data_IF_008277912501
#
_entry.id   IF_008277912501
#
_cell.length_a   1.000
_cell.length_b   1.000
_cell.length_c   1.000
_cell.angle_alpha   90.00
_cell.angle_beta   90.00
_cell.angle_gamma   90.00
#
_symmetry.space_group_name_H-M   'P 1'
#
loop_
_entity.id
_entity.type
_entity.pdbx_description
1 polymer ?
#
# COMPACT_ATOMS: atom_id res chain seq x y z
N UNK A 1 -14.47 -20.22 -30.61
CA UNK A 1 -14.55 -20.83 -29.24
C UNK A 1 -13.73 -20.66 -28.45
N UNK A 2 -14.59 -20.15 -27.13
CA UNK A 2 -13.80 -19.73 -25.77
C UNK A 2 -12.92 -21.33 -25.29
N UNK A 3 -11.78 -21.05 -25.26
CA UNK A 3 -11.15 -21.81 -24.73
C UNK A 3 -11.22 -22.60 -23.87
N UNK A 4 -11.31 -24.13 -23.99
CA UNK A 4 -11.96 -24.86 -22.91
C UNK A 4 -11.15 -24.67 -21.44
N UNK A 5 -11.92 -25.04 -20.34
CA UNK A 5 -11.35 -24.86 -19.23
C UNK A 5 -9.99 -25.28 -18.45
N UNK A 6 -9.90 -26.78 -19.22
CA UNK A 6 -8.35 -27.20 -19.60
C UNK A 6 -7.27 -26.52 -20.37
N UNK A 7 -7.62 -26.10 -21.39
CA UNK A 7 -6.65 -25.27 -21.68
C UNK A 7 -6.51 -23.96 -21.36
N UNK A 8 -7.06 -23.33 -20.55
CA UNK A 8 -7.32 -22.61 -19.31
C UNK A 8 -6.39 -21.88 -18.09
N UNK A 9 -6.39 -23.73 -17.87
CA UNK A 9 -5.43 -23.96 -16.81
C UNK A 9 -3.82 -24.48 -17.20
N UNK A 10 -3.65 -24.96 -18.12
CA UNK A 10 -2.29 -25.14 -18.96
C UNK A 10 -1.75 -23.90 -19.22
N UNK A 11 -2.78 -22.93 -19.71
CA UNK A 11 -1.97 -21.39 -19.98
C UNK A 11 -1.80 -20.84 -18.72
N UNK A 12 -2.38 -20.68 -17.87
CA UNK A 12 -2.40 -20.16 -16.52
C UNK A 12 -1.29 -20.36 -15.43
N UNK A 13 -1.21 -22.02 -15.64
CA UNK A 13 -0.09 -22.34 -14.36
C UNK A 13 1.14 -22.70 -15.08
N UNK A 14 1.17 -22.31 -16.21
CA UNK A 14 2.46 -21.81 -16.92
C UNK A 14 3.02 -20.49 -17.00
N UNK A 15 2.04 -19.48 -16.53
CA UNK A 15 2.34 -18.55 -16.04
C UNK A 15 2.75 -18.33 -14.69
N UNK A 16 2.79 -19.28 -13.63
CA UNK A 16 3.12 -19.13 -12.17
C UNK A 16 4.11 -20.22 -12.28
N UNK A 17 5.51 -19.73 -11.67
CA UNK A 17 6.58 -20.20 -11.45
C UNK A 17 6.88 -20.38 -10.13
N UNK A 18 6.99 -21.17 -9.53
CA UNK A 18 7.36 -21.04 -8.11
C UNK A 18 8.10 -22.21 -7.89
N UNK A 19 9.05 -22.14 -6.83
CA UNK A 19 10.22 -22.92 -6.22
C UNK A 19 10.19 -23.06 -4.74
N UNK A 20 10.54 -24.17 -4.05
CA UNK A 20 10.52 -23.91 -2.65
C UNK A 20 11.68 -24.67 -1.71
N UNK A 21 12.59 -24.06 -0.92
CA UNK A 21 13.28 -24.33 -0.15
C UNK A 21 13.56 -24.06 1.20
N UNK A 22 14.37 -24.56 1.93
CA UNK A 22 14.10 -25.09 3.18
C UNK A 22 15.41 -24.25 3.48
N UNK A 23 15.93 -23.02 4.20
CA UNK A 23 16.67 -21.89 4.26
C UNK A 23 17.22 -21.84 5.90
N UNK A 24 18.45 -22.19 6.37
CA UNK A 24 18.25 -21.79 7.35
C UNK A 24 18.42 -20.38 8.06
N UNK A 25 18.51 -19.82 8.79
CA UNK A 25 17.99 -18.24 9.90
C UNK A 25 19.44 -17.73 9.28
N UNK A 26 20.47 -18.70 10.04
CA UNK A 26 21.94 -18.21 9.22
C UNK A 26 21.90 -17.54 7.86
N UNK A 27 21.67 -18.58 7.08
CA UNK A 27 21.21 -17.99 5.14
C UNK A 27 20.96 -16.84 4.83
N UNK A 28 19.83 -16.96 5.90
CA UNK A 28 18.62 -15.62 5.63
C UNK A 28 19.53 -14.39 6.12
N UNK A 29 19.99 -14.71 7.27
CA UNK A 29 20.92 -13.69 7.69
C UNK A 29 21.48 -12.97 7.06
N UNK A 30 22.37 -13.87 6.36
CA UNK A 30 24.29 -13.48 5.47
C UNK A 30 23.63 -12.71 4.09
N UNK A 31 22.65 -13.36 3.52
CA UNK A 31 21.56 -12.87 2.29
C UNK A 31 21.23 -11.82 2.38
N UNK A 32 20.41 -11.15 3.81
CA UNK A 32 19.86 -10.10 4.14
C UNK A 32 21.08 -9.08 4.12
N UNK A 33 22.57 -9.60 4.71
CA UNK A 33 23.61 -8.64 4.86
C UNK A 33 24.24 -8.15 3.50
N UNK A 34 24.59 -9.32 2.69
CA UNK A 34 24.77 -9.22 1.67
C UNK A 34 23.96 -8.02 0.47
N UNK A 35 22.77 -7.82 0.88
CA UNK A 35 21.64 -7.57 -0.06
C UNK A 35 21.55 -8.48 -1.34
N UNK A 36 21.07 -9.67 -0.59
CA UNK A 36 20.69 -10.90 -1.59
C UNK A 36 19.22 -10.86 -1.42
N UNK A 37 18.68 -10.55 -0.36
CA UNK A 37 17.20 -10.38 0.00
C UNK A 37 17.15 -8.96 0.61
N UNK A 38 15.98 -8.37 -0.21
CA UNK A 38 15.86 -7.09 0.08
C UNK A 38 14.43 -6.93 0.89
N UNK A 39 14.49 -6.46 2.17
CA UNK A 39 12.99 -5.85 2.74
C UNK A 39 13.02 -4.53 2.25
N UNK A 40 11.87 -4.16 1.43
CA UNK A 40 11.61 -2.41 0.79
C UNK A 40 11.20 -1.40 2.22
N UNK A 41 12.38 -0.56 2.67
CA UNK A 41 12.07 0.65 3.25
C UNK A 41 10.65 0.89 3.43
N UNK A 42 9.46 0.94 2.64
CA UNK A 42 8.46 1.41 2.52
C UNK A 42 7.19 0.22 2.58
N UNK A 43 7.83 -0.72 3.55
CA UNK A 43 7.35 -1.64 3.93
C UNK A 43 7.11 -1.92 5.55
N UNK A 44 8.35 -1.30 6.03
CA UNK A 44 8.67 -1.01 7.66
C UNK A 44 7.49 -0.70 8.04
N UNK A 45 6.60 0.59 7.62
CA UNK A 45 5.88 0.73 8.41
C UNK A 45 4.65 -0.23 8.33
N UNK A 46 4.39 -1.13 7.87
CA UNK A 46 3.37 -2.34 7.66
C UNK A 46 4.44 -3.21 9.25
N UNK A 47 5.24 -3.40 9.38
CA UNK A 47 5.96 -3.58 10.81
C UNK A 47 5.08 -3.44 11.86
N UNK A 48 4.23 -4.11 12.07
CA UNK A 48 2.91 -3.79 13.35
C UNK A 48 2.98 -4.63 14.58
N UNK A 49 4.06 -5.84 14.44
CA UNK A 49 3.46 -6.81 15.27
C UNK A 49 3.96 -6.22 16.87
N UNK A 50 3.19 -6.53 17.87
CA UNK A 50 3.86 -5.97 18.88
C UNK A 50 4.73 -7.16 19.89
N UNK A 51 5.44 -6.19 20.54
CA UNK A 51 7.34 -7.09 21.26
C UNK A 51 6.26 -8.62 21.93
N UNK A 52 4.90 -8.62 22.08
CA UNK A 52 4.90 -9.68 22.69
C UNK A 52 4.50 -10.95 21.38
N UNK A 53 3.83 -10.73 20.52
CA UNK A 53 3.80 -11.04 19.17
C UNK A 53 5.19 -11.61 18.60
N UNK A 54 6.12 -10.78 18.46
CA UNK A 54 7.67 -11.09 18.10
C UNK A 54 8.11 -11.66 19.45
N UNK A 55 8.24 -11.86 20.28
CA UNK A 55 8.52 -12.75 21.43
C UNK A 55 8.37 -14.37 21.14
N UNK A 56 6.57 -14.35 20.73
CA UNK A 56 6.02 -15.25 20.53
C UNK A 56 6.76 -16.56 18.90
N UNK A 57 7.25 -15.56 18.44
CA UNK A 57 7.78 -16.21 16.88
C UNK A 57 9.22 -16.54 17.92
N UNK A 58 9.73 -15.82 18.28
CA UNK A 58 10.96 -16.43 18.39
C UNK A 58 11.05 -17.65 19.85
N UNK A 59 10.58 -17.08 20.65
CA UNK A 59 10.05 -18.68 21.40
C UNK A 59 9.74 -20.03 20.26
N UNK A 60 9.06 -19.72 19.34
CA UNK A 60 8.40 -21.02 17.76
C UNK A 60 10.01 -21.14 17.62
N UNK A 61 10.67 -20.54 17.43
CA UNK A 61 12.05 -20.27 16.51
C UNK A 61 12.65 -21.65 17.75
N UNK A 62 12.79 -20.99 18.71
CA UNK A 62 14.34 -21.47 20.17
C UNK A 62 13.46 -23.29 20.34
N UNK A 63 12.40 -23.43 20.00
CA UNK A 63 11.60 -24.38 20.36
C UNK A 63 11.58 -25.50 19.55
N UNK A 64 11.38 -25.00 17.60
CA UNK A 64 11.47 -25.47 16.79
C UNK A 64 9.90 -26.07 16.12
N UNK A 65 9.24 -24.95 16.81
CA UNK A 65 8.03 -25.28 16.12
C UNK A 65 7.64 -24.52 14.86
N UNK A 66 7.13 -25.32 14.09
CA UNK A 66 6.48 -25.17 12.41
C UNK A 66 6.58 -23.51 12.52
N UNK A 67 6.98 -22.97 11.46
CA UNK A 67 6.89 -21.51 11.33
C UNK A 67 6.21 -21.36 9.47
N UNK A 68 4.57 -20.77 9.28
CA UNK A 68 4.41 -20.71 7.96
C UNK A 68 5.55 -20.30 7.21
N UNK A 69 5.63 -20.19 5.42
CA UNK A 69 6.88 -19.78 4.97
C UNK A 69 6.69 -18.69 4.53
N UNK A 70 7.78 -18.06 4.49
CA UNK A 70 8.21 -16.49 3.73
C UNK A 70 8.24 -17.27 2.22
N UNK A 71 7.70 -15.76 1.62
CA UNK A 71 7.57 -15.71 0.10
C UNK A 71 8.07 -14.77 -0.59
N UNK A 72 8.94 -14.75 -1.31
CA UNK A 72 9.81 -13.90 -2.20
C UNK A 72 10.04 -13.86 -3.67
N UNK A 73 9.76 -12.70 -3.84
CA UNK A 73 9.91 -12.33 -5.51
C UNK A 73 11.18 -12.37 -6.19
N UNK A 74 11.71 -12.94 -7.32
CA UNK A 74 12.81 -12.76 -7.32
C UNK A 74 13.04 -12.14 -8.84
N UNK A 75 13.85 -10.99 -8.65
CA UNK A 75 14.31 -9.96 -9.35
C UNK A 75 15.14 -10.09 -10.30
N UNK A 76 15.26 -9.42 -11.65
CA UNK A 76 15.96 -9.90 -13.11
C UNK A 76 17.28 -9.44 -12.31
N UNK A 77 17.71 -9.03 -11.37
CA UNK A 77 19.10 -8.59 -11.19
C UNK A 77 19.15 -9.73 -9.97
N UNK A 78 18.83 -10.91 -9.78
CA UNK A 78 18.64 -12.08 -8.89
C UNK A 78 18.26 -11.96 -7.07
N UNK A 79 18.23 -10.41 -7.28
CA UNK A 79 17.81 -10.49 -6.01
C UNK A 79 16.34 -10.88 -4.91
N UNK A 80 15.66 -11.36 -4.07
CA UNK A 80 14.86 -11.09 -3.73
C UNK A 80 14.40 -10.07 -2.97
N UNK A 81 13.03 -9.88 -2.87
CA UNK A 81 11.82 -8.76 -2.73
C UNK A 81 11.07 -9.76 -0.90
N UNK A 82 10.88 -9.53 -0.17
CA UNK A 82 10.08 -9.92 0.31
C UNK A 82 9.03 -10.14 0.35
N UNK A 83 7.80 -10.86 -0.13
CA UNK A 83 6.32 -10.60 -0.47
C UNK A 83 4.80 -11.13 0.55
N UNK A 84 5.55 -12.19 1.09
CA UNK A 84 4.82 -12.48 2.38
C UNK A 84 6.03 -12.61 3.36
N UNK A 85 4.82 -12.24 4.82
CA UNK A 85 6.56 -12.98 6.20
C UNK A 85 7.34 -12.16 6.58
N UNK A 86 6.60 -10.49 5.63
CA UNK A 86 7.31 -9.38 6.14
C UNK A 86 7.60 -9.49 7.88
N UNK A 87 6.42 -9.58 8.81
CA UNK A 87 6.54 -9.68 10.20
C UNK A 87 7.39 -10.62 10.96
N UNK A 88 7.36 -11.75 9.80
CA UNK A 88 8.37 -12.92 10.63
C UNK A 88 9.82 -12.48 10.39
N UNK A 89 10.05 -12.40 8.94
CA UNK A 89 11.86 -12.16 8.75
C UNK A 89 12.14 -10.71 9.25
N UNK A 90 11.53 -9.53 9.41
CA UNK A 90 11.74 -8.16 10.15
C UNK A 90 11.69 -8.46 11.59
N UNK A 91 11.56 -9.22 12.38
CA UNK A 91 11.00 -9.93 13.83
C UNK A 91 12.36 -10.80 13.85
N UNK A 92 13.09 -11.47 13.41
CA UNK A 92 13.93 -12.42 12.99
C UNK A 92 15.40 -11.28 12.96
N UNK A 93 15.39 -10.12 11.98
CA UNK A 93 16.76 -9.26 11.81
C UNK A 93 16.73 -8.18 12.93
N UNK A 94 15.36 -8.02 13.23
CA UNK A 94 15.53 -7.16 14.43
C UNK A 94 16.22 -8.08 16.03
N UNK A 95 15.93 -9.13 15.87
CA UNK A 95 16.11 -9.91 17.22
C UNK A 95 18.02 -10.29 17.51
N UNK A 96 18.28 -10.09 16.00
CA UNK A 96 19.49 -10.09 15.73
C UNK A 96 20.79 -9.00 15.51
N UNK A 97 19.67 -8.18 15.76
CA UNK A 97 20.18 -6.16 15.83
C UNK A 97 20.79 -6.08 14.43
N UNK A 98 20.17 -6.25 13.03
CA UNK A 98 20.65 -6.29 11.86
C UNK A 98 19.34 -5.45 11.08
N UNK A 99 18.29 -5.16 11.50
CA UNK A 99 17.29 -5.12 10.83
C UNK A 99 17.55 -3.47 10.55
N UNK A 100 17.52 -2.81 9.63
CA UNK A 100 17.61 -1.11 9.27
C UNK A 100 15.97 -0.90 8.75
N UNK A 101 15.92 0.63 9.47
CA UNK A 101 14.57 1.37 9.24
C UNK A 101 15.23 2.41 8.42
N UNK A 102 13.89 2.81 7.56
CA UNK A 102 13.52 3.62 6.33
C UNK A 102 15.01 4.79 5.88
N UNK A 103 15.60 5.66 7.40
CA UNK A 103 17.01 6.55 7.30
C UNK A 103 17.94 5.41 6.68
N UNK A 104 17.78 3.57 7.31
CA UNK A 104 19.38 3.47 6.70
C UNK A 104 19.37 3.27 8.30
N UNK A 105 19.26 3.43 9.28
CA UNK A 105 19.73 2.87 11.03
C UNK A 105 19.49 1.55 11.50
N UNK A 106 20.30 1.35 11.88
CA UNK A 106 19.79 -0.08 12.47
C UNK A 106 18.65 0.34 13.54
N UNK A 107 17.96 -0.57 13.76
CA UNK A 107 16.60 -1.00 14.67
C UNK A 107 17.26 -1.28 15.79
N UNK A 108 16.34 -0.71 17.19
CA UNK A 108 17.28 -1.28 18.75
C UNK A 108 16.87 -2.53 18.58
N UNK A 109 17.75 -3.82 19.13
CA UNK A 109 17.17 -4.81 19.11
C UNK A 109 15.98 -5.31 19.78
N UNK A 110 15.73 -5.86 19.30
CA UNK A 110 14.53 -6.70 20.32
C UNK A 110 15.03 -7.37 21.61
N UNK A 111 14.33 -6.64 22.48
CA UNK A 111 14.25 -7.34 24.13
C UNK A 111 13.09 -8.70 23.97
N UNK A 112 13.08 -9.44 24.41
CA UNK A 112 12.22 -10.70 24.41
C UNK A 112 11.32 -10.12 25.85
N UNK A 113 10.46 -10.22 25.77
CA UNK A 113 8.94 -10.57 27.05
C UNK A 113 8.91 -12.13 27.70
N UNK A 114 8.41 -12.14 28.77
CA UNK A 114 7.70 -13.59 29.32
C UNK A 114 6.89 -13.95 28.36
N UNK A 115 7.48 -15.32 28.08
CA UNK A 115 6.59 -16.06 27.34
C UNK A 115 5.79 -17.38 28.60
N UNK A 116 4.69 -18.04 28.04
CA UNK A 116 4.01 -19.36 28.84
C UNK A 116 5.32 -20.29 28.91
N UNK A 117 5.74 -20.73 27.70
CA UNK A 117 6.80 -21.93 27.66
C UNK A 117 7.79 -21.75 27.82
N UNK A 118 8.82 -20.55 27.35
CA UNK A 118 9.83 -20.32 27.92
C UNK A 118 9.62 -18.70 29.00
N UNK A 119 9.11 -19.13 30.14
CA UNK A 119 9.32 -17.49 30.68
C UNK A 119 10.91 -16.77 31.41
N UNK A 120 12.00 -17.38 31.27
CA UNK A 120 13.28 -17.35 30.87
C UNK A 120 13.35 -16.15 29.87
N UNK A 121 12.60 -16.05 29.32
CA UNK A 121 12.88 -15.37 28.01
C UNK A 121 12.64 -13.60 28.07
N UNK A 122 12.53 -13.41 29.65
CA UNK A 122 12.26 -11.99 29.90
C UNK A 122 13.30 -11.08 30.07
N UNK A 123 13.86 -10.76 29.32
CA UNK A 123 14.52 -9.57 29.05
C UNK A 123 15.99 -10.07 28.39
N UNK A 124 15.70 -10.97 27.85
CA UNK A 124 16.75 -11.74 26.85
C UNK A 124 17.22 -10.90 25.48
N UNK A 125 18.04 -10.46 25.05
CA UNK A 125 18.52 -10.44 24.00
C UNK A 125 19.04 -11.14 22.98
N UNK A 126 19.07 -11.29 21.68
CA UNK A 126 20.48 -12.20 21.18
C UNK A 126 21.80 -11.62 21.71
N UNK A 127 22.34 -10.91 21.67
CA UNK A 127 23.59 -10.74 21.93
C UNK A 127 24.51 -10.25 20.55
N UNK A 128 25.80 -9.94 20.55
CA UNK A 128 26.91 -9.83 19.47
C UNK A 128 27.88 -10.29 19.62
N UNK A 129 29.04 -10.74 18.59
CA UNK A 129 29.84 -12.01 18.75
C UNK A 129 30.78 -11.08 19.70
N UNK A 130 30.98 -9.57 19.90
CA UNK A 130 31.52 -8.57 20.72
C UNK A 130 30.89 -8.49 22.06
N UNK A 131 29.98 -8.93 22.47
CA UNK A 131 29.55 -8.58 24.01
C UNK A 131 29.78 -9.84 24.62
N UNK A 132 30.38 -9.42 25.50
CA UNK A 132 30.84 -10.35 26.61
C UNK A 132 29.23 -11.51 27.05
N UNK A 133 29.44 -12.33 27.18
CA UNK A 133 28.52 -13.16 27.81
C UNK A 133 27.76 -13.19 28.85
N UNK A 134 26.27 -12.21 28.76
CA UNK A 134 25.81 -11.92 29.82
C UNK A 134 24.48 -12.50 30.80
N UNK A 135 24.08 -12.33 31.73
CA UNK A 135 23.15 -12.87 32.08
C UNK A 135 21.87 -12.65 31.30
N UNK A 136 21.79 -11.56 30.37
CA UNK A 136 20.58 -11.14 30.09
C UNK A 136 20.79 -11.34 28.12
N UNK A 137 22.11 -12.28 27.72
CA UNK A 137 21.65 -12.64 26.35
C UNK A 137 21.68 -13.96 26.42
N UNK A 138 21.72 -14.71 25.10
CA UNK A 138 21.39 -16.35 24.28
C UNK A 138 22.72 -16.39 24.46
N UNK A 139 22.75 -17.55 25.28
CA UNK A 139 24.42 -17.89 25.29
C UNK A 139 24.66 -18.61 24.01
N UNK A 140 26.24 -18.75 23.63
CA UNK A 140 26.77 -19.09 22.12
C UNK A 140 26.30 -20.79 21.57
N UNK A 141 25.64 -21.52 22.46
CA UNK A 141 24.74 -22.75 21.84
C UNK A 141 23.66 -22.56 21.57
N UNK A 142 22.74 -21.66 22.53
CA UNK A 142 21.68 -20.64 22.04
C UNK A 142 21.53 -20.54 20.35
N UNK A 143 22.70 -19.16 20.51
CA UNK A 143 22.98 -18.70 19.25
C UNK A 143 22.89 -19.58 18.05
N UNK A 144 23.78 -20.58 18.16
CA UNK A 144 23.96 -21.42 16.91
C UNK A 144 22.17 -22.30 16.71
N UNK A 145 22.25 -22.66 17.54
CA UNK A 145 20.87 -23.49 17.43
C UNK A 145 19.38 -22.53 16.81
N UNK A 146 19.62 -20.93 17.14
CA UNK A 146 18.53 -20.33 16.40
C UNK A 146 19.45 -20.19 15.30
N UNK A 147 20.40 -19.88 14.90
CA UNK A 147 21.40 -19.75 13.15
C UNK A 147 20.60 -21.06 12.15
N UNK A 148 20.84 -22.10 13.08
CA UNK A 148 20.44 -23.29 12.21
C UNK A 148 19.17 -23.93 12.06
N UNK A 149 17.86 -23.14 12.79
CA UNK A 149 16.74 -23.47 12.41
C UNK A 149 16.07 -23.28 10.77
N UNK A 150 15.73 -23.69 10.64
CA UNK A 150 15.67 -23.93 9.04
C UNK A 150 13.89 -23.18 8.93
N UNK A 151 14.05 -22.10 7.91
CA UNK A 151 12.47 -21.62 6.96
C UNK A 151 11.99 -22.08 5.79
N UNK A 152 11.20 -22.50 5.43
CA UNK A 152 10.53 -22.54 4.44
C UNK A 152 10.38 -21.24 3.90
N UNK A 153 11.18 -21.31 2.34
CA UNK A 153 11.36 -20.22 1.50
C UNK A 153 9.98 -20.60 -0.08
N UNK A 154 9.66 -20.01 -0.21
CA UNK A 154 8.94 -20.10 -1.20
C UNK A 154 9.35 -19.07 -2.58
N UNK A 155 9.92 -19.35 -3.77
CA UNK A 155 10.31 -18.69 -4.91
C UNK A 155 9.51 -18.14 -5.69
N UNK A 156 8.74 -17.08 -5.74
CA UNK A 156 8.15 -16.69 -7.26
C UNK A 156 9.49 -16.28 -7.98
N UNK A 157 9.26 -16.93 -9.36
CA UNK A 157 10.63 -16.94 -10.09
C UNK A 157 10.26 -15.97 -10.98
N UNK A 158 11.24 -15.13 -11.50
CA UNK A 158 11.62 -14.02 -12.22
C UNK A 158 10.73 -13.90 -13.67
N UNK A 159 10.32 -15.21 -14.11
CA UNK A 159 9.91 -15.76 -15.23
C UNK A 159 8.36 -15.82 -15.26
N UNK A 160 7.37 -15.62 -13.88
CA UNK A 160 6.29 -15.76 -13.24
C UNK A 160 5.84 -13.97 -14.18
N UNK A 161 4.66 -13.96 -14.67
CA UNK A 161 4.36 -12.89 -15.58
C UNK A 161 3.65 -12.30 -14.27
N UNK A 162 3.59 -10.74 -14.40
CA UNK A 162 3.82 -9.91 -13.46
C UNK A 162 1.95 -9.96 -12.95
N UNK A 163 1.31 -9.92 -13.32
CA UNK A 163 -0.33 -10.37 -12.84
C UNK A 163 -0.53 -11.77 -12.31
N UNK A 164 0.47 -12.49 -12.32
CA UNK A 164 0.61 -13.81 -11.36
C UNK A 164 1.18 -13.59 -10.19
N UNK A 165 2.13 -12.82 -10.49
CA UNK A 165 3.00 -12.18 -8.71
C UNK A 165 1.89 -11.43 -8.30
N UNK A 166 1.38 -10.50 -9.02
CA UNK A 166 0.20 -9.95 -7.83
C UNK A 166 -0.78 -10.60 -6.97
N UNK A 167 -1.28 -11.36 -8.14
CA UNK A 167 -3.01 -12.83 -7.83
C UNK A 167 -2.52 -13.52 -6.48
N UNK A 168 -1.26 -14.10 -6.59
CA UNK A 168 -0.42 -15.14 -5.59
C UNK A 168 0.18 -13.72 -4.33
N UNK A 169 0.69 -12.51 -4.29
CA UNK A 169 0.50 -11.79 -3.44
C UNK A 169 -0.47 -11.63 -2.31
N UNK A 170 -1.73 -10.80 -3.14
CA UNK A 170 -3.22 -11.14 -2.65
C UNK A 170 -3.50 -12.42 -1.90
N UNK A 171 -3.55 -13.61 -2.58
CA UNK A 171 -3.86 -14.63 -1.93
C UNK A 171 -3.40 -15.12 -0.68
N UNK A 172 -1.92 -14.43 -0.47
CA UNK A 172 -0.96 -15.03 0.54
C UNK A 172 -0.97 -14.14 1.68
N UNK A 173 -1.09 -12.97 1.58
CA UNK A 173 -1.62 -12.05 2.53
C UNK A 173 -2.87 -12.14 3.49
N UNK A 174 -3.56 -13.28 2.90
CA UNK A 174 -5.16 -13.61 3.68
C UNK A 174 -4.85 -14.26 4.68
N UNK A 175 -3.84 -15.41 4.75
CA UNK A 175 -3.30 -15.93 6.30
C UNK A 175 -2.84 -14.98 7.57
N UNK A 176 -2.30 -14.16 7.57
CA UNK A 176 -2.43 -13.24 9.08
C UNK A 176 -3.13 -12.15 8.88
N UNK A 177 -2.07 -11.06 9.41
CA UNK A 177 -2.95 -9.87 9.46
C UNK A 177 -2.45 -8.92 8.21
N UNK A 178 -3.82 -9.05 7.84
CA UNK A 178 -4.01 -8.84 6.31
C UNK A 178 -3.91 -7.80 6.11
N UNK A 179 -2.97 -7.27 4.87
CA UNK A 179 -2.98 -5.55 4.07
C UNK A 179 -3.87 -4.88 4.21
N UNK A 180 -4.15 -3.75 4.34
CA UNK A 180 -5.59 -3.24 3.41
C UNK A 180 -5.36 -3.25 2.50
N UNK A 181 -5.93 -2.84 1.07
CA UNK A 181 -6.01 -2.15 -0.49
C UNK A 181 -4.91 -1.58 -0.79
N UNK A 182 -4.65 -0.38 0.31
CA UNK A 182 -3.71 0.69 -0.11
C UNK A 182 -2.78 0.04 0.05
N UNK A 183 -2.24 -0.70 0.98
CA UNK A 183 -0.52 -1.40 1.61
C UNK A 183 -0.87 -1.98 0.36
N UNK A 184 -1.16 -2.76 0.14
CA UNK A 184 -1.30 -4.29 -0.88
C UNK A 184 -0.84 -3.30 -2.40
N UNK A 185 -1.80 -2.12 -2.75
CA UNK A 185 -1.08 -1.05 -3.76
C UNK A 185 0.29 -1.13 -3.71
N UNK A 186 0.42 -0.25 -2.68
CA UNK A 186 2.24 0.34 -1.88
C UNK A 186 2.93 -0.77 -2.60
N UNK A 187 2.67 -1.75 -2.15
CA UNK A 187 3.84 -2.93 -2.71
C UNK A 187 3.97 -3.11 -4.09
N UNK A 188 2.63 -3.00 -4.79
CA UNK A 188 2.73 -3.12 -6.10
C UNK A 188 3.89 -2.49 -6.49
N UNK A 189 3.29 -0.84 -6.47
CA UNK A 189 3.97 0.11 -6.79
C UNK A 189 5.16 0.14 -6.85
N UNK A 190 6.14 -0.35 -5.35
CA UNK A 190 7.21 -0.33 -4.67
C UNK A 190 8.29 -1.42 -6.12
N UNK A 191 7.45 -2.31 -5.73
CA UNK A 191 7.53 -3.65 -7.11
C UNK A 191 8.11 -3.01 -8.30
N UNK A 192 7.00 -2.29 -8.72
CA UNK A 192 6.96 -1.72 -10.34
C UNK A 192 8.41 -0.70 -10.47
N UNK A 193 8.21 0.23 -9.49
CA UNK A 193 9.29 0.96 -9.89
C UNK A 193 8.95 2.17 -8.17
N UNK A 194 10.21 1.87 -7.38
CA UNK A 194 10.42 2.33 -6.15
C UNK A 194 10.69 3.81 -6.10
N UNK A 195 11.45 4.15 -7.30
CA UNK A 195 11.77 5.94 -7.38
C UNK A 195 10.62 6.37 -7.49
N UNK A 196 9.67 5.97 -8.55
CA UNK A 196 8.15 6.46 -8.58
C UNK A 196 7.11 6.85 -7.61
N UNK A 197 7.06 4.70 -7.22
CA UNK A 197 6.53 4.86 -5.75
C UNK A 197 6.93 6.25 -4.80
N UNK A 198 8.08 7.08 -4.55
CA UNK A 198 8.75 7.31 -3.11
C UNK A 198 8.26 9.32 -4.42
N UNK A 199 8.21 9.61 -5.24
CA UNK A 199 7.86 10.91 -6.11
C UNK A 199 6.47 11.27 -5.75
N UNK A 200 5.60 9.66 -6.13
CA UNK A 200 3.81 9.87 -5.60
C UNK A 200 3.60 9.99 -4.16
N UNK A 201 3.98 9.56 -3.35
CA UNK A 201 4.22 9.78 -2.08
C UNK A 201 4.41 11.19 -1.53
N UNK A 202 5.01 11.40 -2.19
CA UNK A 202 5.99 12.85 -1.77
C UNK A 202 4.51 13.99 -1.71
N UNK A 203 3.79 13.72 -3.00
CA UNK A 203 2.59 14.37 -3.46
C UNK A 203 1.67 14.23 -2.28
N UNK A 204 1.83 13.00 -0.93
CA UNK A 204 0.53 13.48 -0.04
C UNK A 204 1.18 14.26 1.17
N UNK A 205 1.96 14.80 1.20
CA UNK A 205 2.79 15.50 1.97
C UNK A 205 2.70 17.23 1.27
N UNK A 206 2.46 17.61 0.02
CA UNK A 206 2.13 19.14 -0.60
C UNK A 206 0.88 19.54 0.38
N UNK A 207 1.52 21.09 0.54
CA UNK A 207 0.51 21.82 1.74
C UNK A 207 -0.55 21.50 1.15
N UNK A 208 -0.96 22.27 0.05
CA UNK A 208 -1.82 22.58 -0.55
C UNK A 208 -3.12 20.92 -0.59
N UNK A 209 -2.63 19.76 -0.98
CA UNK A 209 -2.97 18.75 -1.09
C UNK A 209 -3.37 18.50 0.66
N UNK A 210 -2.94 18.11 1.31
CA UNK A 210 -2.78 18.32 2.95
C UNK A 210 -3.82 19.36 3.19
N UNK A 211 -3.79 20.19 3.25
CA UNK A 211 -4.73 21.63 3.73
C UNK A 211 -6.62 21.44 3.41
N UNK A 212 -6.48 20.44 2.03
CA UNK A 212 -7.76 20.55 1.89
C UNK A 212 -8.53 19.71 1.84
N UNK A 213 -8.06 18.33 1.91
CA UNK A 213 -8.06 17.06 2.50
C UNK A 213 -8.39 16.82 4.19
N UNK A 214 -8.25 17.32 5.10
CA UNK A 214 -7.76 17.19 6.26
C UNK A 214 -8.15 16.39 6.78
N UNK A 215 -7.79 14.96 6.29
CA UNK A 215 -7.81 14.14 6.59
C UNK A 215 -7.12 13.11 8.17
N UNK A 216 -8.00 12.92 8.64
CA UNK A 216 -7.55 12.26 10.01
C UNK A 216 -6.00 11.44 10.06
N UNK A 217 -5.51 11.53 11.66
CA UNK A 217 -4.58 10.20 11.80
C UNK A 217 -4.29 9.06 11.39
N UNK A 218 -5.81 8.60 11.68
CA UNK A 218 -6.27 7.18 11.54
C UNK A 218 -5.99 7.19 10.00
N UNK A 219 -6.63 8.04 8.89
CA UNK A 219 -6.69 8.08 7.98
C UNK A 219 -4.93 7.95 7.37
N UNK A 220 -4.42 8.36 7.73
CA UNK A 220 -3.13 8.67 7.34
C UNK A 220 -2.31 7.51 7.71
N UNK A 221 -2.28 6.81 8.97
CA UNK A 221 -2.12 5.81 9.15
C UNK A 221 -2.26 4.51 8.25
N UNK A 222 -3.57 4.54 7.83
CA UNK A 222 -4.12 3.31 7.20
C UNK A 222 -3.58 3.91 5.55
N UNK A 223 -3.12 4.97 5.13
CA UNK A 223 -2.76 5.64 4.47
C UNK A 223 -3.93 6.30 2.85
N UNK A 224 -4.60 6.70 3.56
CA UNK A 224 -5.87 6.74 2.96
C UNK A 224 -5.49 8.05 1.66
N UNK A 225 -4.68 8.96 2.45
CA UNK A 225 -3.93 10.26 1.57
C UNK A 225 -3.22 9.50 0.20
N UNK A 226 -2.53 8.58 0.22
CA UNK A 226 -2.07 7.93 -0.84
C UNK A 226 -3.16 7.48 -1.78
N UNK A 227 -4.21 6.61 -1.48
CA UNK A 227 -5.49 6.34 -1.89
C UNK A 227 -5.72 7.58 -2.97
N UNK A 228 -5.63 8.53 -2.46
CA UNK A 228 -6.58 9.83 -2.97
C UNK A 228 -5.85 10.41 -4.24
N UNK A 229 -4.23 10.36 -3.62
CA UNK A 229 -3.38 11.07 -5.08
C UNK A 229 -3.31 9.52 -6.39
N UNK A 230 -3.81 7.91 -5.72
CA UNK A 230 -3.68 7.08 -6.20
C UNK A 230 -5.00 7.56 -7.45
N UNK A 231 -6.02 7.44 -6.83
CA UNK A 231 -7.43 7.60 -7.35
C UNK A 231 -7.63 9.27 -8.04
N UNK A 232 -6.71 10.12 -7.73
CA UNK A 232 -6.83 11.26 -8.86
C UNK A 232 -5.80 11.04 -10.52
N UNK A 233 -5.13 10.35 -10.05
CA UNK A 233 -4.15 9.89 -11.40
C UNK A 233 -4.41 8.82 -11.94
N UNK A 234 -5.71 7.51 -11.61
CA UNK A 234 -6.25 7.01 -12.11
C UNK A 234 -7.71 7.02 -12.66
N UNK A 235 -7.90 8.32 -12.03
CA UNK A 235 -9.54 8.10 -11.96
C UNK A 235 -9.76 9.66 -13.11
N UNK A 236 -8.95 10.70 -13.08
CA UNK A 236 -9.44 12.07 -13.73
C UNK A 236 -10.16 12.09 -14.97
N UNK A 237 -8.74 10.62 -15.74
CA UNK A 237 -9.69 11.14 -17.52
C UNK A 237 -9.54 9.79 -18.00
N UNK A 238 -10.18 9.12 -16.77
CA UNK A 238 -11.05 8.12 -17.39
C UNK A 238 -12.58 8.02 -18.36
N UNK A 239 -13.18 7.52 -18.77
CA UNK A 239 -13.41 7.40 -19.56
C UNK A 239 -15.10 6.95 -19.05
N UNK A 240 -15.90 7.23 -18.88
CA UNK A 240 -17.24 7.04 -18.32
C UNK A 240 -17.87 6.13 -19.00
N UNK A 241 -17.54 5.38 -20.16
CA UNK A 241 -17.85 3.79 -20.52
C UNK A 241 -17.23 3.00 -19.65
N UNK A 242 -15.77 3.09 -19.74
CA UNK A 242 -14.86 2.16 -18.90
C UNK A 242 -15.44 1.78 -17.53
N UNK A 243 -16.01 3.47 -16.98
CA UNK A 243 -16.70 2.90 -15.28
C UNK A 243 -17.51 2.01 -15.01
N UNK A 244 -18.41 1.28 -16.40
CA UNK A 244 -19.37 0.69 -15.92
C UNK A 244 -19.02 -1.25 -15.75
N UNK A 245 -17.26 -1.41 -16.29
CA UNK A 245 -17.08 -2.78 -15.70
C UNK A 245 -16.10 -2.66 -14.79
N UNK A 246 -16.18 -2.10 -13.80
CA UNK A 246 -15.71 -1.76 -12.47
C UNK A 246 -16.49 -2.64 -11.41
N UNK A 247 -15.95 -4.08 -10.93
CA UNK A 247 -17.01 -4.40 -10.30
C UNK A 247 -16.18 -4.07 -8.88
N UNK A 248 -14.59 -4.00 -8.45
CA UNK A 248 -14.40 -3.47 -7.17
C UNK A 248 -13.52 -2.35 -7.33
N UNK A 249 -13.29 -0.98 -6.50
CA UNK A 249 -12.52 0.30 -7.07
C UNK A 249 -11.33 -0.40 -6.44
N UNK A 250 -11.06 -0.69 -5.33
CA UNK A 250 -9.60 -1.52 -4.83
C UNK A 250 -8.83 -2.18 -5.36
N UNK A 251 -9.67 -3.23 -6.11
CA UNK A 251 -8.64 -4.36 -7.58
C UNK A 251 -8.46 -3.09 -8.90
N UNK A 252 -9.64 -2.63 -9.25
CA UNK A 252 -9.06 -1.44 -10.56
C UNK A 252 -8.21 -0.52 -10.06
N UNK A 253 -8.32 0.05 -9.14
CA UNK A 253 -6.53 1.47 -8.44
C UNK A 253 -5.85 0.07 -8.77
N UNK A 254 -5.61 -0.97 -8.13
CA UNK A 254 -4.40 -1.77 -8.48
C UNK A 254 -4.26 -2.29 -9.72
N UNK A 255 -4.68 -2.68 -10.90
CA UNK A 255 -4.13 -2.78 -11.61
C UNK A 255 -4.08 -1.74 -12.46
N UNK A 256 -4.95 -0.23 -12.66
CA UNK A 256 -4.23 1.08 -13.39
C UNK A 256 -3.56 1.22 -12.80
N UNK A 257 -2.91 1.32 -11.76
CA UNK A 257 -1.72 2.23 -11.36
C UNK A 257 -0.51 1.78 -11.75
N UNK A 258 -0.66 -0.08 -11.80
CA UNK A 258 0.54 -0.48 -12.09
C UNK A 258 0.98 -0.43 -13.98
N UNK A 259 -0.60 -0.47 -14.21
CA UNK A 259 -0.48 0.17 -15.56
C UNK A 259 -0.43 1.02 -16.29
N UNK A 260 -0.31 2.19 -15.69
CA UNK A 260 0.85 3.32 -16.28
C UNK A 260 1.67 3.54 -15.61
N UNK A 261 2.12 2.93 -14.61
CA UNK A 261 3.12 2.92 -13.92
C UNK A 261 4.51 2.02 -15.25
N UNK A 262 3.74 1.43 -16.04
CA UNK A 262 4.33 0.57 -16.59
C UNK A 262 4.20 1.51 -18.61
N UNK A 263 3.50 2.29 -18.52
CA UNK A 263 3.77 3.26 -19.79
C UNK A 263 4.36 3.92 -19.87
N UNK A 264 5.58 3.64 -21.20
CA UNK A 264 6.31 4.85 -20.92
C UNK A 264 6.11 6.05 -21.53
N UNK A 265 4.88 5.93 -22.26
CA UNK A 265 4.56 7.32 -22.98
C UNK A 265 3.57 8.31 -21.91
N UNK A 266 3.31 7.92 -20.32
CA UNK A 266 2.85 8.45 -19.37
C UNK A 266 3.37 9.69 -18.85
N UNK A 267 2.88 10.53 -18.93
CA UNK A 267 3.82 11.97 -18.50
C UNK A 267 3.75 12.14 -17.25
N UNK A 268 4.29 11.83 -16.27
CA UNK A 268 4.02 11.51 -14.89
C UNK A 268 4.43 13.30 -14.29
N UNK A 269 5.04 14.35 -14.75
CA UNK A 269 5.51 15.52 -14.43
C UNK A 269 4.76 16.68 -15.05
N UNK A 270 3.88 16.16 -16.11
CA UNK A 270 2.21 16.77 -16.15
C UNK A 270 1.29 16.74 -15.19
N UNK A 271 1.15 15.18 -15.22
CA UNK A 271 0.22 14.73 -14.32
C UNK A 271 0.21 15.17 -12.62
N UNK A 272 1.46 15.17 -12.28
CA UNK A 272 1.76 16.12 -10.73
C UNK A 272 1.65 17.71 -10.86
N UNK A 273 1.84 18.37 -12.22
CA UNK A 273 1.80 19.11 -11.74
C UNK A 273 0.15 19.53 -11.94
N UNK A 274 -0.77 18.79 -12.88
CA UNK A 274 -2.26 18.67 -12.63
C UNK A 274 -3.04 18.55 -11.31
N UNK A 275 -2.40 17.67 -10.78
CA UNK A 275 -2.73 17.77 -8.89
C UNK A 275 -2.20 18.46 -8.25
N UNK A 276 -1.20 19.30 -8.52
CA UNK A 276 -0.49 20.39 -7.15
C UNK A 276 -1.16 21.65 -7.66
N UNK A 277 -1.55 22.24 -9.10
CA UNK A 277 -2.43 23.07 -9.61
C UNK A 277 -4.05 22.94 -9.26
N UNK A 278 -4.89 21.99 -9.29
CA UNK A 278 -5.59 21.19 -8.88
C UNK A 278 -6.04 21.90 -7.60
N UNK A 279 -5.22 21.09 -6.68
CA UNK A 279 -5.03 21.61 -4.94
C UNK A 279 -5.04 22.71 -4.71
N UNK A 280 -4.11 23.58 -5.34
CA UNK A 280 -3.83 24.66 -5.06
C UNK A 280 -5.14 25.88 -5.18
N UNK A 281 -6.15 25.29 -6.81
CA UNK A 281 -7.33 26.36 -6.52
C UNK A 281 -7.61 26.36 -5.29
N UNK A 282 -8.33 24.84 -5.18
CA UNK A 282 -9.04 24.07 -4.52
C UNK A 282 -8.59 24.81 -2.84
N UNK A 283 -7.17 24.48 -2.67
CA UNK A 283 -6.69 25.28 -1.15
C UNK A 283 -7.16 27.14 -1.20
N UNK A 284 -6.91 27.94 -2.62
CA UNK A 284 -7.17 29.27 -2.10
C UNK A 284 -8.30 29.53 -2.00
N UNK A 285 -9.48 28.48 -2.81
CA UNK A 285 -10.67 28.97 -2.83
C UNK A 285 -11.51 28.33 -1.19
N UNK A 286 -11.29 27.27 -1.07
CA UNK A 286 -11.98 26.41 -0.20
C UNK A 286 -10.97 26.10 1.16
N UNK A 287 -10.36 25.94 1.07
CA UNK A 287 -9.14 25.19 2.09
C UNK A 287 -9.64 24.18 2.89
N UNK A 288 -9.74 23.65 3.93
CA UNK A 288 -10.67 22.74 4.55
C UNK A 288 -11.89 22.51 3.97
N UNK A 289 -12.78 23.07 3.88
CA UNK A 289 -14.14 22.77 3.22
C UNK A 289 -14.24 22.46 1.75
N UNK A 290 -12.94 22.32 1.46
CA UNK A 290 -13.62 21.58 -0.07
C UNK A 290 -14.26 20.77 -0.37
N UNK A 291 -14.14 19.47 0.82
CA UNK A 291 -14.92 17.52 0.71
C UNK A 291 -15.48 17.33 1.59
N UNK A 292 -15.85 18.84 1.78
CA UNK A 292 -16.96 18.68 3.30
C UNK A 292 -18.39 18.92 2.92
N UNK A 293 -19.46 18.52 3.61
CA UNK A 293 -21.00 18.88 2.96
C UNK A 293 -21.34 20.00 3.24
N UNK A 294 -21.88 20.89 2.32
CA UNK A 294 -22.88 21.96 2.49
C UNK A 294 -24.25 22.02 3.03
N UNK A 295 -24.59 22.57 3.43
CA UNK A 295 -26.33 22.76 3.67
C UNK A 295 -26.96 23.88 2.87
N UNK A 296 -27.82 23.85 2.15
CA UNK A 296 -28.69 25.05 1.36
C UNK A 296 -28.46 26.01 2.46
N UNK A 297 -28.64 26.18 3.34
CA UNK A 297 -27.93 27.77 4.01
C UNK A 297 -26.99 27.61 3.87
N UNK A 298 -26.02 27.17 3.19
CA UNK A 298 -24.33 27.66 3.02
C UNK A 298 -23.72 27.22 4.39
N UNK A 299 -24.07 26.12 5.40
CA UNK A 299 -23.24 26.08 6.39
C UNK A 299 -22.49 25.05 6.18
N UNK A 300 -21.25 24.42 6.47
CA UNK A 300 -20.61 23.15 6.66
C UNK A 300 -20.56 22.58 7.46
N UNK A 301 -20.94 21.17 7.51
CA UNK A 301 -20.70 20.34 8.58
C UNK A 301 -20.20 19.08 8.03
N UNK A 302 -19.87 18.28 8.89
CA UNK A 302 -19.34 16.53 8.94
C UNK A 302 -18.05 16.44 8.24
N UNK A 303 -16.84 15.39 8.44
CA UNK A 303 -15.67 15.08 7.72
C UNK A 303 -15.63 14.88 6.63
N UNK A 304 -14.19 14.74 5.79
CA UNK A 304 -14.02 13.90 4.59
C UNK A 304 -15.15 13.54 3.49
N UNK A 305 -15.47 13.53 2.96
CA UNK A 305 -16.35 12.98 2.00
C UNK A 305 -15.86 12.65 0.70
N UNK A 306 -15.78 10.82 0.64
CA UNK A 306 -15.07 10.63 -0.86
C UNK A 306 -15.78 11.28 -2.19
N UNK A 307 -17.42 10.82 -1.86
CA UNK A 307 -17.73 11.47 -3.04
C UNK A 307 -18.11 12.75 -3.22
N UNK A 308 -17.60 13.51 -2.78
CA UNK A 308 -17.04 15.45 -2.56
C UNK A 308 -16.01 15.48 -3.37
N UNK A 309 -15.02 14.81 -2.80
CA UNK A 309 -13.35 14.51 -3.77
C UNK A 309 -13.81 14.19 -4.99
N UNK A 310 -14.28 13.07 -5.52
CA UNK A 310 -14.69 12.42 -6.89
C UNK A 310 -15.58 13.38 -7.49
N UNK A 311 -16.24 14.44 -6.98
CA UNK A 311 -17.19 15.07 -7.75
C UNK A 311 -15.96 16.55 -8.04
N UNK A 312 -15.75 16.89 -6.93
CA UNK A 312 -15.13 18.18 -6.88
C UNK A 312 -13.45 17.76 -7.56
N UNK A 313 -12.73 17.41 -7.10
CA UNK A 313 -10.88 17.39 -7.32
C UNK A 313 -10.96 16.50 -8.33
N UNK A 314 -11.54 15.35 -9.01
CA UNK A 314 -11.73 14.73 -10.16
C UNK A 314 -11.87 16.18 -11.44
N UNK A 315 -13.36 16.16 -11.35
CA UNK A 315 -13.94 17.43 -12.22
C UNK A 315 -13.00 18.97 -12.63
N UNK A 316 -12.47 19.54 -11.29
CA UNK A 316 -11.52 20.02 -11.46
C UNK A 316 -10.15 19.64 -12.38
N UNK A 317 -10.15 18.70 -11.95
CA UNK A 317 -8.63 18.04 -12.27
C UNK A 317 -8.40 17.77 -13.47
N UNK A 318 -9.86 17.11 -14.06
CA UNK A 318 -10.27 16.99 -15.89
C UNK A 318 -9.08 17.74 -16.68
N UNK A 319 -9.74 18.91 -16.46
CA UNK A 319 -8.63 20.24 -17.15
C UNK A 319 -9.09 21.45 -16.14
N UNK A 320 -7.46 21.27 -15.39
CA UNK A 320 -7.42 22.71 -14.42
C UNK A 320 -7.88 24.05 -15.09
N UNK A 321 -7.29 24.33 -16.34
CA UNK A 321 -6.67 25.23 -16.95
C UNK A 321 -8.65 25.91 -17.35
N UNK A 322 -9.35 24.85 -17.51
CA UNK A 322 -10.92 25.46 -17.78
C UNK A 322 -11.91 25.95 -16.66
N UNK A 323 -11.13 25.60 -15.00
CA UNK A 323 -11.93 26.59 -14.17
C UNK A 323 -10.94 27.51 -13.45
N UNK A 324 -11.94 28.47 -13.84
CA UNK A 324 -10.86 29.93 -12.59
C UNK A 324 -11.22 29.85 -11.51
N UNK A 325 -10.38 29.96 -10.43
CA UNK A 325 -10.27 30.01 -8.95
C UNK A 325 -11.28 30.33 -8.46
N UNK A 326 -11.91 31.48 -8.58
CA UNK A 326 -13.17 32.11 -8.37
C UNK A 326 -14.14 31.37 -8.30
N UNK A 327 -13.95 30.88 -9.15
CA UNK A 327 -15.55 30.25 -9.42
C UNK A 327 -15.87 29.03 -8.92
N UNK A 328 -14.65 28.47 -8.31
CA UNK A 328 -14.69 27.44 -7.51
C UNK A 328 -15.94 27.25 -6.37
N UNK A 329 -16.03 28.25 -5.38
CA UNK A 329 -16.53 28.04 -4.26
C UNK A 329 -18.44 28.43 -4.94
N UNK A 330 -18.01 28.70 -5.86
CA UNK A 330 -19.68 29.22 -6.45
C UNK A 330 -20.54 27.98 -6.78
N UNK A 331 -19.54 26.94 -8.04
CA UNK A 331 -19.57 25.74 -8.41
C UNK A 331 -20.14 24.88 -7.11
N UNK A 332 -18.80 24.45 -6.00
CA UNK A 332 -18.83 23.52 -5.55
C UNK A 332 -20.00 23.92 -4.55
N UNK A 333 -20.97 25.15 -4.19
CA UNK A 333 -21.95 25.13 -3.72
C UNK A 333 -23.61 24.61 -5.01
N UNK A 334 -23.21 24.47 -6.29
CA UNK A 334 -23.73 24.47 -7.01
C UNK A 334 -23.60 22.51 -6.92
N UNK A 335 -22.85 21.86 -6.39
CA UNK A 335 -22.31 20.30 -6.40
C UNK A 335 -23.48 19.89 -6.28
N UNK A 336 -23.97 20.88 -4.43
CA UNK A 336 -24.49 20.41 -3.24
C UNK A 336 -26.11 20.71 -3.44
N UNK A 337 -26.50 21.66 -4.09
CA UNK A 337 -27.50 22.22 -4.82
C UNK A 337 -27.74 21.31 -5.56
N UNK A 338 -27.62 20.76 -6.69
CA UNK A 338 -27.93 19.69 -7.99
C UNK A 338 -28.04 18.33 -7.05
N UNK A 339 -27.14 18.09 -6.15
CA UNK A 339 -27.45 16.76 -4.99
C UNK A 339 -28.86 16.38 -4.69
N UNK A 340 -28.81 17.75 -4.02
CA UNK A 340 -30.22 17.69 -3.46
C UNK A 340 -31.68 17.88 -4.47
N UNK A 341 -31.38 18.80 -5.35
CA UNK A 341 -32.48 19.18 -6.38
C UNK A 341 -32.36 17.72 -7.15
N UNK A 342 -31.39 17.28 -7.39
CA UNK A 342 -31.57 15.68 -8.29
C UNK A 342 -31.64 14.45 -8.11
N UNK A 343 -32.06 14.61 -6.50
CA UNK A 343 -31.84 13.54 -5.36
C UNK A 343 -31.04 12.77 -5.56
N UNK A 344 -29.34 12.80 -6.12
CA UNK A 344 -28.41 12.17 -6.00
C UNK A 344 -28.37 11.26 -5.20
N UNK A 345 -28.41 10.15 -4.98
CA UNK A 345 -27.69 9.44 -4.41
C UNK A 345 -26.95 8.40 -4.64
N UNK A 346 -25.94 8.00 -3.62
CA UNK A 346 -25.01 6.73 -3.93
C UNK A 346 -25.03 5.86 -2.92
N UNK A 347 -25.70 6.22 -2.08
CA UNK A 347 -26.30 4.93 -0.83
C UNK A 347 -26.83 3.80 -1.65
N UNK A 348 -26.39 2.83 -1.45
CA UNK A 348 -26.83 2.17 -1.87
C UNK A 348 -26.45 1.19 -3.14
N UNK A 349 -25.43 1.82 -4.06
CA UNK A 349 -24.23 1.50 -5.16
C UNK A 349 -23.35 1.08 -4.89
N UNK A 350 -23.16 0.06 -5.45
CA UNK A 350 -21.44 -0.36 -5.48
C UNK A 350 -20.58 0.69 -5.81
N UNK A 351 -19.30 0.60 -6.06
CA UNK A 351 -18.13 1.61 -5.78
C UNK A 351 -18.14 2.02 -7.42
N UNK A 352 -18.80 1.22 -8.45
CA UNK A 352 -18.77 1.82 -9.37
C UNK A 352 -19.72 2.54 -9.78
N UNK A 353 -21.04 2.37 -9.36
CA UNK A 353 -22.29 3.09 -9.83
C UNK A 353 -22.49 4.27 -9.26
N UNK A 354 -21.50 4.67 -7.93
CA UNK A 354 -20.98 5.48 -7.04
C UNK A 354 -20.01 6.31 -8.63
N UNK A 355 -19.17 5.65 -8.22
CA UNK A 355 -18.00 6.65 -9.03
C UNK A 355 -18.88 7.19 -10.40
N UNK A 356 -18.92 6.54 -11.19
CA UNK A 356 -20.30 6.97 -12.71
C UNK A 356 -21.18 8.12 -12.45
N UNK A 357 -21.72 8.53 -11.04
CA UNK A 357 -22.28 9.41 -11.17
C UNK A 357 -21.71 10.39 -10.64
N UNK A 358 -20.59 10.44 -9.52
CA UNK A 358 -19.74 11.63 -9.05
C UNK A 358 -18.94 11.91 -9.97
N UNK A 359 -18.33 11.12 -11.43
CA UNK A 359 -17.48 11.33 -12.51
C UNK A 359 -18.36 12.50 -13.16
N UNK A 360 -19.22 11.80 -13.93
CA UNK A 360 -20.32 12.35 -14.49
C UNK A 360 -20.52 13.80 -14.15
N UNK A 361 -21.26 14.19 -12.65
CA UNK A 361 -21.29 15.11 -11.81
C UNK A 361 -20.72 16.60 -11.87
N UNK A 362 -19.10 15.78 -11.25
CA UNK A 362 -18.17 16.75 -11.72
C UNK A 362 -17.75 16.93 -13.00
N UNK A 363 -17.33 16.34 -13.92
CA UNK A 363 -17.42 16.88 -15.03
C UNK A 363 -18.36 17.82 -15.86
N UNK A 364 -19.71 17.87 -15.66
CA UNK A 364 -20.65 18.62 -15.92
C UNK A 364 -20.33 20.21 -15.22
N UNK A 365 -20.41 20.12 -13.91
CA UNK A 365 -20.49 21.20 -12.96
C UNK A 365 -19.03 22.08 -13.42
N UNK A 366 -17.99 21.02 -13.28
CA UNK A 366 -16.60 22.38 -13.94
C UNK A 366 -15.47 22.06 -15.06
N UNK A 367 -16.38 21.68 -16.02
CA UNK A 367 -16.04 21.22 -17.16
C UNK A 367 -17.08 21.49 -18.10
N UNK A 368 -17.94 21.92 -17.81
CA UNK A 368 -18.87 22.52 -18.74
C UNK A 368 -19.60 21.44 -20.03
N UNK A 369 -19.25 19.88 -19.79
CA UNK A 369 -19.24 18.82 -20.86
C UNK A 369 -21.41 18.90 -21.03
N UNK A 370 -21.82 18.74 -21.63
CA UNK A 370 -22.85 18.39 -21.80
C UNK A 370 -23.09 16.84 -21.50
N UNK A 371 -24.17 16.00 -20.86
CA UNK A 371 -23.82 14.63 -20.51
C UNK A 371 -24.36 13.61 -21.89
#
# INVERSE_FOLDING_TARGET
>A
MDATLQEQIELKSKEIHTDSYSMSIGEIISMYKEGDIDIHPEFQRFFRWTSSQKTKLIESVLLNIPIPSIFVSQRKDGVWDVVDGLQRISTLLQFVGILKNEKGKYEEPLILETTELLPALKGKTFGNDDSEETDNTLSDVQRRYFKRVKLNMVIIQKESDEDSKYDLFQRLNTGGTALNDQEIRSCLMVMTNPELYRRIKELTDYLSFVQTTGLSDKNIEEQYNLELVIRFICLRKLAVEEIRGVPDLGDYLNHQIVKIMKDPNFNWDIEFSILKQTFDKLNLSLKEKSFIRYSPEGLCSGGFLVAAYEIIALGIGYDPNNVQTEEIENKTRLVWGTITQESISWKGYNASGRLLKTLKLGRRIFQNESI
#
